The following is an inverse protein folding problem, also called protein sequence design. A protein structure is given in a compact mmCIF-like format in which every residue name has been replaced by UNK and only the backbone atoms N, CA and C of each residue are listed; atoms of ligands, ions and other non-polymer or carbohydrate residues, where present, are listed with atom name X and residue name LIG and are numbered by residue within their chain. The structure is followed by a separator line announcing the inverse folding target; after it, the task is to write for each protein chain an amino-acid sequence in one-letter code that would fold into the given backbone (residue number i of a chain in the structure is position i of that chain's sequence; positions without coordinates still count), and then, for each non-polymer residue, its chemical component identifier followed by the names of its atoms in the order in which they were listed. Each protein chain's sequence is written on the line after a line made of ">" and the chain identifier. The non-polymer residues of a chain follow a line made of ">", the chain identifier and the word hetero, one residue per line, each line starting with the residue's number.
data_IF_855696541667
#
_entry.id   IF_855696541667
#
_cell.length_a   1.000
_cell.length_b   1.000
_cell.length_c   1.000
_cell.angle_alpha   90.00
_cell.angle_beta   90.00
_cell.angle_gamma   90.00
#
_symmetry.space_group_name_H-M   'P 1'
#
loop_
_entity.id
_entity.type
_entity.pdbx_description
1 polymer ?
#
# COMPACT_ATOMS: atom_id res chain seq x y z
N UNK A 1 33.00 -12.38 13.31
CA UNK A 1 32.14 -12.55 12.29
C UNK A 1 31.00 -10.87 12.21
N UNK A 2 30.79 -10.28 11.32
CA UNK A 2 30.47 -9.71 11.52
C UNK A 2 29.04 -9.52 11.49
N UNK A 3 28.34 -9.18 12.47
CA UNK A 3 26.85 -9.20 12.59
C UNK A 3 26.15 -7.55 11.82
N UNK A 4 25.98 -7.67 10.22
CA UNK A 4 25.55 -6.75 9.65
C UNK A 4 24.07 -6.34 9.98
N UNK A 5 23.70 -5.70 10.99
CA UNK A 5 22.79 -4.65 11.97
C UNK A 5 22.16 -3.72 10.27
N UNK A 6 21.16 -4.22 9.25
CA UNK A 6 20.63 -3.66 8.74
C UNK A 6 19.72 -2.04 9.35
N UNK A 7 19.76 -1.91 9.59
CA UNK A 7 19.02 -0.32 10.37
C UNK A 7 17.73 -0.78 9.56
N UNK A 8 16.71 -0.84 9.87
CA UNK A 8 14.87 -1.08 9.70
C UNK A 8 14.67 0.18 8.35
N UNK A 9 15.23 -0.46 7.03
CA UNK A 9 14.80 0.13 5.96
C UNK A 9 13.85 -0.37 4.93
N UNK A 10 13.06 -0.38 4.15
CA UNK A 10 12.03 -0.61 3.19
C UNK A 10 13.11 -1.50 2.11
N UNK A 11 13.25 -2.72 1.68
CA UNK A 11 14.16 -2.77 0.60
C UNK A 11 13.92 -2.00 -0.95
N UNK A 12 15.18 -2.15 -1.01
CA UNK A 12 15.16 -1.41 -2.49
C UNK A 12 13.97 -1.97 -3.72
N UNK A 13 13.28 -1.55 -4.40
CA UNK A 13 12.82 -2.41 -5.55
C UNK A 13 12.62 -1.31 -6.34
N UNK A 14 13.28 -1.85 -7.88
CA UNK A 14 13.71 -1.23 -9.15
C UNK A 14 12.28 -1.14 -9.61
N UNK A 15 12.05 -0.34 -10.27
CA UNK A 15 10.93 0.32 -10.92
C UNK A 15 10.06 -1.05 -12.02
N UNK A 16 10.57 -1.29 -12.47
CA UNK A 16 10.08 -2.89 -13.36
C UNK A 16 9.43 -3.53 -12.75
N UNK A 17 10.34 -4.34 -11.67
CA UNK A 17 9.71 -4.65 -10.40
C UNK A 17 8.77 -4.27 -9.65
N UNK A 18 8.77 -2.74 -8.94
CA UNK A 18 7.26 -2.23 -8.44
C UNK A 18 5.69 -2.10 -10.05
N UNK A 19 6.19 -2.10 -11.22
CA UNK A 19 5.43 -2.02 -11.79
C UNK A 19 4.40 -3.23 -12.14
N UNK A 20 5.68 -4.58 -11.57
CA UNK A 20 5.02 -5.41 -12.06
C UNK A 20 3.69 -6.13 -10.68
N UNK A 21 4.40 -5.66 -9.50
CA UNK A 21 4.25 -5.70 -8.13
C UNK A 21 2.42 -5.17 -8.62
N UNK A 22 2.65 -3.88 -8.90
CA UNK A 22 1.54 -2.87 -9.06
C UNK A 22 0.32 -3.53 -9.98
N UNK A 23 0.33 -3.84 -11.10
CA UNK A 23 -0.08 -4.65 -11.86
C UNK A 23 -0.60 -5.65 -11.28
N UNK A 24 -0.19 -6.92 -10.82
CA UNK A 24 -0.79 -7.77 -10.14
C UNK A 24 -1.88 -7.94 -8.93
N UNK A 25 -1.27 -6.68 -8.21
CA UNK A 25 -1.91 -6.55 -6.59
C UNK A 25 -3.67 -5.59 -7.16
N UNK A 26 -3.30 -4.84 -8.31
CA UNK A 26 -4.35 -4.45 -8.72
C UNK A 26 -5.90 -5.09 -9.53
N UNK A 27 -4.98 -5.90 -10.13
CA UNK A 27 -5.70 -6.97 -11.04
C UNK A 27 -6.55 -7.92 -9.68
N UNK A 28 -5.77 -8.11 -8.68
CA UNK A 28 -6.16 -9.03 -7.61
C UNK A 28 -7.62 -7.98 -6.54
N UNK A 29 -6.95 -7.13 -6.22
CA UNK A 29 -8.32 -5.85 -5.67
C UNK A 29 -9.12 -6.05 -6.09
N UNK A 30 -9.33 -5.25 -8.05
CA UNK A 30 -10.26 -4.48 -8.54
C UNK A 30 -10.06 -4.99 -10.16
N UNK A 31 -11.01 -5.61 -10.92
CA UNK A 31 -10.80 -6.14 -11.95
C UNK A 31 -11.25 -5.14 -13.15
N UNK A 32 -12.43 -4.04 -12.49
CA UNK A 32 -12.48 -2.99 -13.21
C UNK A 32 -12.08 -1.65 -13.43
N UNK A 33 -11.18 -1.55 -12.49
CA UNK A 33 -10.29 -0.26 -12.21
C UNK A 33 -8.75 -0.47 -12.88
N UNK A 34 -8.71 -1.92 -12.61
CA UNK A 34 -7.26 -2.62 -13.47
C UNK A 34 -7.74 -2.21 -14.93
N UNK A 35 -8.97 -2.38 -15.51
CA UNK A 35 -9.09 -2.32 -17.09
C UNK A 35 -9.10 -1.14 -17.24
N UNK A 36 -9.71 0.07 -16.57
CA UNK A 36 -9.28 1.45 -16.94
C UNK A 36 -8.14 1.75 -16.71
N UNK A 37 -7.49 1.63 -16.39
CA UNK A 37 -5.76 2.30 -16.25
C UNK A 37 -5.15 1.80 -17.38
N UNK A 38 -5.45 0.82 -17.61
CA UNK A 38 -4.95 0.19 -19.30
C UNK A 38 -5.31 1.77 -20.50
N UNK A 39 -6.21 2.22 -20.03
CA UNK A 39 -6.58 2.99 -21.31
C UNK A 39 -6.09 4.33 -21.51
N UNK A 40 -5.53 4.85 -19.59
CA UNK A 40 -4.67 5.84 -19.37
C UNK A 40 -3.29 5.76 -20.32
N UNK A 41 -2.81 6.97 -20.03
CA UNK A 41 -1.36 7.62 -21.30
C UNK A 41 -0.19 6.66 -20.31
N UNK A 42 0.01 5.84 -20.47
CA UNK A 42 1.72 5.42 -19.95
C UNK A 42 2.76 5.58 -18.56
N UNK A 43 2.49 7.10 -18.50
CA UNK A 43 3.15 8.08 -17.33
C UNK A 43 2.16 8.47 -16.28
N UNK A 44 0.59 7.94 -16.55
CA UNK A 44 0.17 7.97 -15.61
C UNK A 44 -0.74 6.80 -14.70
N UNK A 45 0.13 5.97 -15.53
CA UNK A 45 -0.94 4.38 -14.92
C UNK A 45 -0.24 3.95 -13.72
N UNK A 46 1.24 4.13 -13.70
CA UNK A 46 1.59 3.89 -11.90
C UNK A 46 1.04 5.04 -10.81
N UNK A 47 1.18 6.41 -11.20
CA UNK A 47 0.74 7.02 -10.09
C UNK A 47 -0.53 6.81 -9.91
N UNK A 48 -1.45 6.82 -10.81
CA UNK A 48 -3.10 6.33 -10.56
C UNK A 48 -3.25 4.78 -10.03
N UNK A 49 -2.85 4.27 -10.29
CA UNK A 49 -2.68 2.53 -9.62
C UNK A 49 -2.27 2.94 -8.16
N UNK A 50 -0.87 3.48 -7.99
CA UNK A 50 -0.63 3.35 -6.45
C UNK A 50 -1.67 4.38 -5.76
N UNK A 51 -2.24 5.66 -5.82
CA UNK A 51 -3.54 6.50 -5.53
C UNK A 51 -4.50 5.29 -5.25
N UNK A 52 -4.64 4.55 -5.92
CA UNK A 52 -6.04 3.72 -5.81
C UNK A 52 -5.49 2.38 -4.96
N UNK A 53 -4.55 1.96 -5.00
CA UNK A 53 -4.22 0.80 -4.08
C UNK A 53 -3.57 1.74 -2.16
N UNK A 54 -3.43 2.79 -2.20
CA UNK A 54 -3.61 3.66 -0.86
C UNK A 54 -4.73 3.90 -0.55
N UNK A 55 -5.92 4.14 -1.16
CA UNK A 55 -7.47 4.53 -0.90
C UNK A 55 -7.68 3.05 -0.70
N UNK A 56 -8.28 2.45 -1.90
CA UNK A 56 -8.13 0.67 -1.22
C UNK A 56 -8.11 0.11 -0.13
N UNK A 57 -6.79 0.25 0.53
CA UNK A 57 -6.17 -0.07 1.77
C UNK A 57 -6.74 1.03 3.08
N UNK A 58 -6.71 2.25 2.59
CA UNK A 58 -7.77 3.36 3.83
C UNK A 58 -9.21 2.41 4.10
N UNK A 59 -9.91 2.36 2.73
CA UNK A 59 -11.41 1.71 2.63
C UNK A 59 -11.66 0.49 3.42
N UNK A 60 -10.66 -0.57 3.30
CA UNK A 60 -10.65 -1.50 3.74
C UNK A 60 -10.62 -1.65 5.37
N UNK A 61 -9.62 -0.79 5.91
CA UNK A 61 -9.09 -0.90 7.14
C UNK A 61 -10.61 0.21 7.97
N UNK A 62 -11.53 1.34 6.85
CA UNK A 62 -12.53 1.92 7.34
C UNK A 62 -13.47 0.59 7.55
N UNK A 63 -13.99 -0.16 6.70
CA UNK A 63 -14.69 -1.32 6.53
C UNK A 63 -15.06 -2.09 7.71
N UNK A 64 -13.70 -2.07 8.35
CA UNK A 64 -13.65 -3.01 10.03
C UNK A 64 -14.92 -2.56 10.98
N UNK A 65 -14.83 -0.81 10.56
CA UNK A 65 -15.89 -0.56 11.42
C UNK A 65 -16.93 -0.79 11.24
N UNK A 66 -17.37 -1.59 10.37
CA UNK A 66 -18.76 -1.90 9.97
C UNK A 66 -19.36 -3.27 10.35
N UNK A 67 -17.67 -4.00 10.98
CA UNK A 67 -17.97 -5.24 11.38
C UNK A 67 -18.58 -5.00 13.12
N UNK A 68 -18.33 -3.97 13.60
CA UNK A 68 -18.78 -3.52 14.93
C UNK A 68 -17.78 -3.87 15.69
N UNK A 69 -17.59 -2.89 16.80
CA UNK A 69 -16.34 -2.70 17.37
C UNK A 69 -14.85 -2.11 17.23
N UNK A 70 -14.95 -1.14 18.18
CA UNK A 70 -13.73 -0.11 19.05
C UNK A 70 -13.21 0.96 18.22
N UNK A 71 -12.96 1.87 19.04
CA UNK A 71 -12.04 3.19 18.34
C UNK A 71 -10.83 3.08 17.60
N UNK A 72 -10.07 1.61 17.50
CA UNK A 72 -9.24 1.28 17.11
C UNK A 72 -8.88 2.06 15.28
N UNK A 73 -10.24 1.97 14.48
CA UNK A 73 -10.29 2.20 13.24
C UNK A 73 -8.78 3.52 13.24
N UNK A 74 -9.64 4.75 14.05
CA UNK A 74 -8.84 5.99 14.18
C UNK A 74 -7.41 5.68 14.12
N UNK A 75 -7.02 5.10 15.13
CA UNK A 75 -5.57 4.65 15.05
C UNK A 75 -4.80 3.96 14.10
N UNK A 76 -5.76 2.71 13.97
CA UNK A 76 -5.44 2.21 12.20
C UNK A 76 -4.73 2.97 10.86
N UNK A 77 -6.22 4.28 11.04
CA UNK A 77 -5.65 5.00 10.12
C UNK A 77 -4.53 6.10 9.70
N UNK A 78 -4.46 6.59 10.40
CA UNK A 78 -3.23 7.10 11.44
C UNK A 78 -2.01 6.86 11.83
N UNK A 79 -1.77 5.52 11.80
CA UNK A 79 -0.74 4.72 11.91
C UNK A 79 -0.62 4.31 10.02
N UNK A 80 -1.40 4.19 9.49
CA UNK A 80 -1.75 3.61 8.07
C UNK A 80 -0.83 5.19 7.09
N UNK A 81 -1.57 6.54 7.90
CA UNK A 81 -0.94 7.79 6.84
C UNK A 81 0.35 8.11 7.30
N UNK A 82 0.80 7.55 8.58
CA UNK A 82 1.93 7.94 9.18
C UNK A 82 3.45 7.07 8.09
N UNK A 83 2.90 5.86 7.89
CA UNK A 83 3.63 5.09 7.66
C UNK A 83 3.90 5.19 5.53
N UNK A 84 2.68 6.07 5.33
CA UNK A 84 2.73 6.38 3.96
C UNK A 84 3.58 7.71 3.68
N UNK A 85 3.61 8.49 4.64
CA UNK A 85 4.04 9.94 4.84
C UNK A 85 5.72 9.65 4.93
N UNK A 86 6.44 8.83 5.76
CA UNK A 86 7.43 8.29 5.91
C UNK A 86 7.90 9.33 7.18
N UNK A 87 9.49 8.19 7.62
CA UNK A 87 9.51 6.83 7.04
C UNK A 87 9.50 5.63 7.26
N UNK A 88 8.66 4.76 6.50
CA UNK A 88 7.87 4.17 6.97
C UNK A 88 8.76 3.06 7.79
N UNK A 89 8.50 2.31 8.94
CA UNK A 89 8.74 1.66 9.51
C UNK A 89 7.96 -0.16 9.70
N UNK A 90 8.63 -1.06 9.40
CA UNK A 90 8.53 -2.33 9.05
C UNK A 90 7.87 -2.79 10.71
N UNK A 91 8.71 -2.77 11.56
CA UNK A 91 7.92 -3.46 12.66
C UNK A 91 6.93 -2.82 13.05
N UNK A 92 6.02 -2.12 12.53
CA UNK A 92 4.56 -1.81 12.92
C UNK A 92 3.95 -2.63 11.68
N UNK A 93 4.33 -3.83 10.99
CA UNK A 93 3.43 -4.85 10.37
C UNK A 93 3.63 -5.91 10.92
N UNK A 94 4.89 -6.30 12.09
CA UNK A 94 5.09 -7.28 12.63
C UNK A 94 3.91 -7.76 13.98
N UNK A 95 3.21 -6.72 14.11
CA UNK A 95 2.35 -7.26 15.18
C UNK A 95 0.89 -8.23 14.93
#
# INVERSE_FOLDING_TARGET
>A
MAKTTTSGGLPSIDPSRRNRILQDVLKGVSRSFYLTLRVLPKGLREPMGLAYLLARAADTISDRRRAGFSGAWLEDLLTFRAQVAGPADFDVLQG
#
